data_IF_828717559891
#
_entry.id   IF_828717559891
#
_cell.length_a   1.000
_cell.length_b   1.000
_cell.length_c   1.000
_cell.angle_alpha   90.00
_cell.angle_beta   90.00
_cell.angle_gamma   90.00
#
_symmetry.space_group_name_H-M   'P 1'
#
loop_
_entity.id
_entity.type
_entity.pdbx_description
1 polymer ?
#
# COMPACT_ATOMS: atom_id res chain seq x y z
N UNK A 1 -7.83 -1.12 -11.48
CA UNK A 1 -9.23 -1.66 -12.23
C UNK A 1 -9.65 -2.57 -11.11
N UNK A 2 -9.11 -4.13 -10.94
CA UNK A 2 -9.52 -4.85 -9.58
C UNK A 2 -10.25 -4.47 -8.82
N UNK A 3 -9.24 -3.38 -8.01
CA UNK A 3 -9.98 -3.44 -6.44
C UNK A 3 -11.05 -2.30 -6.58
N UNK A 4 -10.87 -1.56 -7.76
CA UNK A 4 -12.42 -0.96 -8.17
C UNK A 4 -13.59 -1.70 -7.98
N UNK A 5 -13.80 -2.93 -9.21
CA UNK A 5 -14.48 -3.54 -9.31
C UNK A 5 -15.53 -4.44 -8.36
N UNK A 6 -13.84 -4.79 -7.59
CA UNK A 6 -14.13 -5.27 -5.97
C UNK A 6 -14.96 -4.42 -4.83
N UNK A 7 -14.93 -3.48 -5.25
CA UNK A 7 -16.34 -2.22 -3.99
C UNK A 7 -17.09 -2.25 -4.41
N UNK A 8 -17.39 -1.76 -6.24
CA UNK A 8 -18.76 -2.07 -6.36
C UNK A 8 -19.50 -3.01 -6.37
N UNK A 9 -18.98 -3.87 -6.58
CA UNK A 9 -19.40 -5.43 -5.69
C UNK A 9 -19.84 -5.66 -4.69
N UNK A 10 -19.31 -5.07 -3.57
CA UNK A 10 -19.99 -5.14 -2.66
C UNK A 10 -20.62 -4.19 -2.36
N UNK A 11 -20.89 -3.24 -2.36
CA UNK A 11 -21.72 -2.16 -2.99
C UNK A 11 -23.43 -2.37 -3.57
N UNK A 12 -23.31 -3.03 -4.33
CA UNK A 12 -24.30 -3.79 -5.12
C UNK A 12 -24.83 -5.06 -4.39
N UNK A 13 -23.91 -5.60 -3.57
CA UNK A 13 -24.17 -7.33 -3.10
C UNK A 13 -25.22 -6.33 -1.71
N UNK A 14 -24.80 -5.30 -0.94
CA UNK A 14 -25.47 -4.84 0.18
C UNK A 14 -26.83 -3.95 -0.30
N UNK A 15 -26.43 -3.18 -1.35
CA UNK A 15 -27.64 -2.84 -1.92
C UNK A 15 -28.78 -3.72 -2.06
N UNK A 16 -28.45 -5.01 -2.65
CA UNK A 16 -29.34 -6.32 -3.13
C UNK A 16 -30.16 -6.76 -1.91
N UNK A 17 -29.11 -6.91 -1.19
CA UNK A 17 -29.47 -8.03 0.31
C UNK A 17 -29.92 -6.96 1.89
N UNK A 18 -30.19 -5.57 1.00
CA UNK A 18 -30.36 -4.36 2.61
C UNK A 18 -29.26 -4.68 3.68
N UNK A 19 -28.32 -5.08 3.66
CA UNK A 19 -27.50 -4.75 4.30
C UNK A 19 -26.63 -3.50 4.34
N UNK A 20 -26.81 -2.87 5.78
CA UNK A 20 -25.50 -1.38 5.64
C UNK A 20 -24.76 -1.36 5.30
N UNK A 21 -24.09 -0.27 4.61
CA UNK A 21 -22.97 -0.01 4.25
C UNK A 21 -21.93 0.73 5.27
N UNK A 22 -21.02 0.48 4.93
CA UNK A 22 -19.83 1.13 5.50
C UNK A 22 -19.81 0.91 7.32
N UNK A 23 -20.42 0.31 7.68
CA UNK A 23 -20.40 0.31 9.68
C UNK A 23 -19.25 -0.50 10.02
N UNK A 24 -18.82 -1.26 9.55
CA UNK A 24 -17.09 -2.39 10.27
C UNK A 24 -16.34 -1.77 10.17
N UNK A 25 -15.38 -1.74 10.97
CA UNK A 25 -14.04 -1.34 10.98
C UNK A 25 -13.08 -2.20 9.79
N UNK A 26 -13.26 -3.08 9.33
CA UNK A 26 -13.13 -3.40 7.96
C UNK A 26 -13.59 -2.81 6.57
N UNK A 27 -14.47 -1.86 6.75
CA UNK A 27 -15.17 -1.48 5.64
C UNK A 27 -14.46 0.22 6.07
N UNK A 28 -14.29 0.63 7.19
CA UNK A 28 -14.15 1.63 7.13
C UNK A 28 -11.63 1.65 6.90
N UNK A 29 -11.53 0.80 7.15
CA UNK A 29 -9.96 0.54 7.00
C UNK A 29 -9.79 0.64 5.24
N UNK A 30 -10.69 -0.36 4.77
CA UNK A 30 -10.74 -0.36 3.49
C UNK A 30 -11.02 0.89 2.46
N UNK A 31 -11.94 1.94 2.72
CA UNK A 31 -11.91 2.53 1.95
C UNK A 31 -11.05 3.58 2.61
N UNK A 32 -10.63 3.38 3.59
CA UNK A 32 -9.13 4.70 3.72
C UNK A 32 -8.47 4.25 2.81
N UNK A 33 -7.85 2.89 2.75
CA UNK A 33 -6.69 2.20 2.32
C UNK A 33 -7.20 2.46 0.51
N UNK A 34 -8.02 2.57 0.40
CA UNK A 34 -8.58 2.68 -1.37
C UNK A 34 -7.82 3.70 -2.29
N UNK A 35 -8.58 4.83 -0.55
CA UNK A 35 -8.91 6.51 -1.73
C UNK A 35 -7.18 6.95 -1.50
N UNK A 36 -6.43 6.36 0.36
CA UNK A 36 -5.21 6.66 0.19
C UNK A 36 -4.38 6.05 -0.99
N UNK A 37 -4.13 5.04 -1.53
CA UNK A 37 -3.98 4.52 -2.75
C UNK A 37 -4.01 5.14 -4.18
N UNK A 38 -5.61 5.40 -4.11
CA UNK A 38 -5.85 6.38 -5.18
C UNK A 38 -5.26 7.22 -5.23
N UNK A 39 -4.93 8.45 -4.01
CA UNK A 39 -3.85 9.37 -4.05
C UNK A 39 -2.35 9.29 -4.45
N UNK A 40 -1.97 7.85 -3.70
CA UNK A 40 -0.52 8.14 -4.08
C UNK A 40 -0.49 7.69 -5.46
N UNK A 41 -1.27 6.61 -5.95
CA UNK A 41 -0.82 6.67 -7.67
C UNK A 41 -0.53 7.47 -8.74
N UNK A 42 -1.76 8.34 -8.23
CA UNK A 42 -2.30 9.64 -9.03
C UNK A 42 -0.73 10.36 -8.72
N UNK A 43 -0.26 10.82 -7.80
CA UNK A 43 0.52 11.72 -7.50
C UNK A 43 2.17 10.82 -7.83
N UNK A 44 2.08 9.33 -7.81
CA UNK A 44 3.42 8.84 -8.11
C UNK A 44 3.28 8.72 -9.40
N UNK A 45 2.20 8.39 -10.30
CA UNK A 45 2.20 8.98 -11.70
C UNK A 45 2.60 10.27 -11.98
N UNK A 46 1.89 10.97 -11.88
CA UNK A 46 2.26 12.78 -12.29
C UNK A 46 3.52 12.85 -11.66
N UNK A 47 4.35 12.24 -10.73
CA UNK A 47 5.32 12.82 -10.70
C UNK A 47 6.93 12.04 -11.10
N UNK A 48 6.77 10.98 -11.02
CA UNK A 48 7.47 9.63 -11.32
C UNK A 48 7.80 9.27 -12.86
N UNK A 49 6.48 9.23 -13.62
CA UNK A 49 6.30 9.06 -15.15
C UNK A 49 6.00 9.96 -15.61
N UNK A 50 5.70 11.01 -15.98
CA UNK A 50 5.67 12.44 -16.47
C UNK A 50 6.72 12.87 -16.69
N UNK A 51 7.24 13.17 -17.78
CA UNK A 51 8.74 13.67 -17.94
C UNK A 51 8.87 15.00 -17.47
N UNK A 52 7.81 16.26 -17.60
CA UNK A 52 8.05 17.36 -17.78
C UNK A 52 7.70 17.55 -15.75
N UNK A 53 7.67 16.68 -14.82
CA UNK A 53 7.96 16.89 -13.45
C UNK A 53 9.02 17.58 -12.54
N UNK A 54 9.57 18.55 -11.96
CA UNK A 54 10.56 19.17 -11.76
C UNK A 54 10.57 18.04 -10.47
N UNK A 55 12.14 18.45 -11.09
CA UNK A 55 13.45 17.29 -10.14
C UNK A 55 13.29 17.62 -8.71
N UNK A 56 13.31 19.00 -8.48
CA UNK A 56 12.77 19.43 -6.61
C UNK A 56 11.30 18.18 -5.95
N UNK A 57 10.24 18.31 -7.10
CA UNK A 57 9.42 18.30 -6.11
C UNK A 57 9.25 16.76 -6.37
N UNK A 58 9.95 15.99 -7.01
CA UNK A 58 10.45 14.21 -7.03
C UNK A 58 11.35 13.88 -6.13
N UNK A 59 12.78 14.50 -6.08
CA UNK A 59 13.32 14.27 -4.63
C UNK A 59 13.00 14.41 -3.35
N UNK A 60 12.28 15.34 -3.34
CA UNK A 60 11.44 15.42 -1.96
C UNK A 60 9.90 14.51 -1.62
N UNK A 61 9.04 14.46 -2.58
CA UNK A 61 8.43 13.01 -2.69
C UNK A 61 8.66 11.74 -2.40
N UNK A 62 9.80 11.47 -3.17
CA UNK A 62 10.15 10.32 -3.23
C UNK A 62 10.07 9.82 -1.71
N UNK A 63 10.62 10.06 -0.58
CA UNK A 63 10.32 9.52 0.60
C UNK A 63 9.19 9.51 1.17
N UNK A 64 8.45 10.06 1.21
CA UNK A 64 7.00 9.92 1.56
C UNK A 64 6.71 8.88 0.52
N UNK A 65 6.56 8.73 -0.66
CA UNK A 65 6.12 7.72 -1.71
C UNK A 65 6.25 5.99 -1.07
N UNK A 66 8.10 5.97 -0.67
CA UNK A 66 8.03 5.18 -0.45
C UNK A 66 7.68 4.54 1.02
N UNK A 67 7.43 5.33 2.23
CA UNK A 67 6.88 5.15 3.14
C UNK A 67 5.60 4.81 3.25
N UNK A 68 4.88 5.88 2.77
CA UNK A 68 3.59 5.28 2.38
C UNK A 68 2.90 3.92 1.52
N UNK A 69 3.65 3.74 0.63
CA UNK A 69 3.46 2.40 -0.21
C UNK A 69 3.76 1.63 1.08
N UNK A 70 5.01 1.44 1.77
CA UNK A 70 5.06 0.12 2.36
C UNK A 70 3.69 -0.11 3.14
N UNK A 71 2.99 1.59 3.90
CA UNK A 71 2.33 1.37 5.16
C UNK A 71 0.81 1.05 4.57
N UNK A 72 0.94 1.74 3.16
CA UNK A 72 -0.57 1.05 2.69
C UNK A 72 -0.25 -0.45 2.05
N UNK A 73 0.44 -1.13 1.40
CA UNK A 73 0.63 -2.65 1.56
C UNK A 73 0.51 -3.10 2.78
N UNK A 74 0.77 -2.85 3.77
CA UNK A 74 0.74 -3.52 5.46
C UNK A 74 -0.85 -3.88 5.82
N UNK A 75 -1.40 -1.89 5.31
CA UNK A 75 -2.61 -1.77 5.96
C UNK A 75 -3.87 -2.38 4.60
N UNK A 76 -3.67 -2.85 3.51
CA UNK A 76 -4.74 -3.57 2.41
C UNK A 76 -4.49 -5.16 3.17
N UNK A 77 -2.79 -5.36 3.60
CA UNK A 77 -3.19 -6.77 4.08
C UNK A 77 -4.18 -7.04 5.18
N UNK A 78 -3.89 -6.31 6.34
CA UNK A 78 -4.75 -6.45 7.57
C UNK A 78 -6.15 -6.10 7.41
N UNK A 79 -6.47 -5.42 6.11
CA UNK A 79 -7.67 -4.73 5.85
C UNK A 79 -8.37 -6.22 5.07
N UNK A 80 -7.40 -6.88 4.24
CA UNK A 80 -7.97 -8.51 4.09
C UNK A 80 -8.06 -9.47 4.98
N UNK A 81 -7.02 -9.54 6.04
CA UNK A 81 -7.32 -10.37 7.20
C UNK A 81 -8.96 -10.02 8.08
N UNK A 82 -8.59 -9.10 8.88
CA UNK A 82 -10.03 -8.45 9.07
C UNK A 82 -11.23 -8.76 7.95
N UNK A 83 -11.74 -8.46 6.75
CA UNK A 83 -12.77 -8.99 5.90
C UNK A 83 -12.80 -10.65 5.99
N UNK A 84 -11.80 -11.44 5.53
CA UNK A 84 -11.69 -12.80 5.89
C UNK A 84 -12.44 -13.34 7.42
N UNK A 85 -11.92 -12.57 8.61
CA UNK A 85 -12.57 -13.23 9.88
C UNK A 85 -13.51 -12.66 9.68
N UNK A 86 -14.27 -11.73 9.60
CA UNK A 86 -15.55 -11.13 9.63
C UNK A 86 -16.42 -11.48 8.45
N UNK A 87 -16.29 -11.89 6.97
CA UNK A 87 -16.98 -13.34 6.60
C UNK A 87 -16.92 -14.44 7.06
N UNK A 88 -15.75 -15.68 8.13
CA UNK A 88 -16.00 -16.35 8.51
C UNK A 88 -17.10 -16.64 9.67
N UNK A 89 -16.65 -15.71 10.36
CA UNK A 89 -17.88 -15.07 11.79
C UNK A 89 -19.18 -15.08 10.77
N UNK A 90 -19.68 -14.87 9.66
CA UNK A 90 -20.87 -14.12 9.66
C UNK A 90 -21.51 -15.58 8.88
N UNK A 91 -20.55 -16.15 8.15
CA UNK A 91 -20.80 -17.41 7.34
C UNK A 91 -21.09 -18.93 8.17
N UNK A 92 -20.39 -19.26 9.21
CA UNK A 92 -20.18 -20.15 9.92
C UNK A 92 -20.72 -20.06 11.40
N UNK A 93 -21.14 -18.74 12.11
CA UNK A 93 -21.35 -18.32 12.79
C UNK A 93 -20.36 -19.09 14.33
N UNK A 94 -21.10 -20.08 15.10
CA UNK A 94 -21.20 -20.65 16.09
C UNK A 94 -19.88 -21.90 15.84
N UNK A 95 -20.33 -22.81 14.58
CA UNK A 95 -19.66 -23.26 13.89
C UNK A 95 -17.94 -23.23 13.36
N UNK A 96 -17.56 -22.09 13.24
CA UNK A 96 -16.29 -21.25 13.28
C UNK A 96 -15.50 -22.05 14.19
N UNK A 97 -16.12 -22.15 15.45
CA UNK A 97 -15.03 -22.70 16.46
C UNK A 97 -14.62 -24.14 16.39
N UNK A 98 -15.54 -25.18 16.03
CA UNK A 98 -15.43 -26.09 15.51
C UNK A 98 -14.24 -26.62 14.40
N UNK A 99 -14.37 -25.59 13.71
CA UNK A 99 -12.85 -25.68 12.57
C UNK A 99 -13.11 -26.67 11.50
N UNK A 100 -14.41 -26.17 10.84
CA UNK A 100 -14.91 -26.67 9.25
C UNK A 100 -13.53 -26.77 8.51
N UNK A 101 -13.63 -27.62 7.74
CA UNK A 101 -12.89 -27.20 6.39
C UNK A 101 -12.74 -25.97 5.88
N UNK A 102 -14.03 -25.36 5.58
CA UNK A 102 -14.17 -23.84 5.09
C UNK A 102 -12.91 -23.03 5.58
N UNK A 103 -13.63 -23.00 7.22
CA UNK A 103 -12.50 -22.27 8.21
C UNK A 103 -11.32 -22.64 7.98
N UNK A 104 -10.71 -23.81 8.51
CA UNK A 104 -9.54 -24.31 7.87
C UNK A 104 -8.79 -23.56 6.52
N UNK A 105 -9.19 -23.46 5.48
CA UNK A 105 -8.84 -23.37 4.44
C UNK A 105 -8.60 -21.41 4.46
N UNK A 106 -9.82 -20.59 5.09
CA UNK A 106 -9.46 -19.09 5.30
C UNK A 106 -8.42 -18.91 6.14
N UNK A 107 -7.80 -19.61 6.88
CA UNK A 107 -7.42 -19.76 8.19
C UNK A 107 -5.79 -19.17 7.23
N UNK A 108 -5.84 -20.84 6.54
CA UNK A 108 -4.30 -20.61 5.90
C UNK A 108 -3.89 -19.69 4.52
N UNK A 109 -5.24 -19.42 4.37
CA UNK A 109 -5.01 -18.14 3.36
C UNK A 109 -4.59 -16.95 3.98
N UNK A 110 -5.00 -16.62 5.60
CA UNK A 110 -5.14 -15.79 6.11
C UNK A 110 -3.17 -15.69 6.04
N UNK A 111 -2.66 -16.82 6.91
CA UNK A 111 -1.50 -17.02 7.10
C UNK A 111 -0.55 -16.62 5.75
N UNK A 112 -1.27 -17.17 5.05
CA UNK A 112 -0.25 -16.63 3.47
C UNK A 112 0.35 -15.90 3.33
N UNK A 113 -1.13 -14.45 3.61
CA UNK A 113 -1.47 -12.92 3.19
C UNK A 113 -0.23 -12.74 4.00
N UNK A 114 -0.15 -12.96 5.15
CA UNK A 114 0.87 -12.52 6.25
C UNK A 114 2.35 -12.62 5.95
N UNK A 115 2.63 -13.84 5.80
CA UNK A 115 3.63 -14.77 5.48
C UNK A 115 4.38 -13.48 4.07
N UNK A 116 3.25 -13.73 3.05
CA UNK A 116 3.79 -12.84 1.78
C UNK A 116 4.07 -11.03 2.12
N UNK A 117 3.22 -10.67 3.27
CA UNK A 117 3.26 -9.33 3.73
C UNK A 117 4.77 -9.20 4.49
N UNK A 118 5.19 -10.11 5.09
CA UNK A 118 6.58 -9.97 5.72
C UNK A 118 7.81 -10.06 5.00
N UNK A 119 7.67 -11.30 3.70
CA UNK A 119 8.42 -11.25 2.91
C UNK A 119 8.82 -10.42 1.73
N UNK A 120 7.54 -9.34 1.41
CA UNK A 120 7.65 -8.38 0.84
C UNK A 120 8.38 -7.25 1.88
N UNK A 121 7.71 -6.93 2.97
CA UNK A 121 8.08 -6.04 3.47
C UNK A 121 9.63 -6.26 4.11
N UNK A 122 10.17 -7.66 4.10
CA UNK A 122 11.74 -7.81 4.20
C UNK A 122 12.61 -7.48 2.90
N UNK A 123 12.06 -7.51 2.08
CA UNK A 123 12.92 -7.78 0.61
C UNK A 123 12.96 -5.91 0.13
N UNK A 124 11.68 -5.36 0.23
CA UNK A 124 11.52 -3.83 0.43
C UNK A 124 12.24 -2.99 1.04
N UNK A 125 12.46 -3.31 2.50
CA UNK A 125 13.70 -2.55 3.21
C UNK A 125 15.08 -3.13 2.92
N UNK A 126 15.68 -3.98 1.98
CA UNK A 126 17.10 -4.23 1.96
C UNK A 126 17.48 -3.48 1.31
N UNK A 127 18.21 -2.15 1.44
CA UNK A 127 19.29 -1.32 1.31
C UNK A 127 20.20 -2.27 -0.08
N UNK A 128 20.85 -3.09 0.37
CA UNK A 128 21.89 -4.15 -0.58
C UNK A 128 20.58 -4.58 -1.71
N UNK A 129 19.36 -4.67 -1.63
CA UNK A 129 18.41 -4.71 -3.34
C UNK A 129 17.97 -3.62 -3.86
N UNK A 130 18.27 -2.23 -3.34
CA UNK A 130 17.68 -1.34 -3.95
C UNK A 130 18.79 -1.43 -5.11
N UNK A 131 17.51 -0.74 -5.96
CA UNK A 131 17.88 0.00 -7.32
C UNK A 131 19.30 0.63 -7.37
N UNK A 132 20.50 0.60 -8.05
CA UNK A 132 21.58 1.52 -8.41
C UNK A 132 20.97 2.92 -8.69
N UNK A 133 20.96 3.96 -8.50
CA UNK A 133 20.82 5.82 -8.74
C UNK A 133 21.45 5.62 -10.48
N UNK A 134 20.30 6.04 -11.29
CA UNK A 134 20.75 6.67 -12.49
C UNK A 134 21.54 7.59 -12.48
N UNK A 135 23.15 7.65 -13.11
CA UNK A 135 23.73 9.24 -13.63
C UNK A 135 22.80 10.44 -13.55
N UNK A 136 21.73 10.91 -14.06
CA UNK A 136 20.64 11.79 -13.71
C UNK A 136 20.42 12.00 -12.35
N UNK A 137 20.10 10.71 -11.84
CA UNK A 137 19.90 11.15 -10.07
C UNK A 137 20.70 11.27 -9.39
N UNK A 138 22.34 10.91 -9.54
CA UNK A 138 23.47 11.02 -8.89
C UNK A 138 23.76 12.81 -8.85
N UNK A 139 23.85 13.33 -10.37
CA UNK A 139 24.47 14.37 -10.84
C UNK A 139 23.45 15.36 -9.48
N UNK A 140 22.24 15.25 -9.71
CA UNK A 140 21.22 16.09 -8.58
C UNK A 140 21.43 15.64 -7.53
N UNK A 141 21.69 14.75 -6.81
CA UNK A 141 22.23 14.57 -5.26
C UNK A 141 23.25 15.12 -4.77
N UNK A 142 24.09 15.71 -6.20
CA UNK A 142 25.24 15.96 -5.63
C UNK A 142 25.37 17.71 -5.99
N UNK A 143 24.82 17.92 -6.85
CA UNK A 143 24.20 19.62 -7.28
C UNK A 143 23.07 20.05 -5.94
N UNK A 144 22.34 19.17 -5.26
CA UNK A 144 21.38 19.77 -3.82
C UNK A 144 22.40 19.97 -2.84
N UNK A 145 23.23 19.00 -2.79
CA UNK A 145 24.00 19.01 -1.58
C UNK A 145 25.23 20.53 -1.69
N UNK A 146 25.81 20.45 -3.42
CA UNK A 146 26.32 21.99 -3.14
C UNK A 146 25.64 23.20 -3.01
N UNK A 147 24.81 23.23 -3.20
CA UNK A 147 23.17 24.41 -2.91
C UNK A 147 22.57 24.69 -1.17
N UNK A 148 22.82 23.48 -0.41
CA UNK A 148 22.48 23.21 0.95
C UNK A 148 23.52 23.34 1.62
N UNK A 149 25.12 22.84 1.45
CA UNK A 149 26.43 22.87 1.93
C UNK A 149 27.06 23.94 1.68
N UNK A 150 26.81 24.75 0.29
CA UNK A 150 27.66 26.15 0.33
C UNK A 150 28.75 25.74 0.61
N UNK A 151 29.65 25.00 0.00
CA UNK A 151 30.76 24.91 -0.51
C UNK A 151 31.02 26.07 -1.76
N UNK A 152 31.70 26.95 -0.90
CA UNK A 152 31.98 28.50 -1.25
C UNK A 152 33.42 27.45 -2.31
N UNK A 153 33.90 28.07 -3.39
CA UNK A 153 34.98 27.15 -4.44
C UNK A 153 35.97 27.92 -2.90
N UNK A 154 36.98 26.78 -2.52
CA UNK A 154 37.80 27.45 -1.93
C UNK A 154 39.12 28.39 -2.83
N UNK A 155 39.05 29.58 -2.71
CA UNK A 155 39.97 30.22 -3.61
C UNK A 155 41.21 29.78 -3.40
N UNK A 156 41.58 29.90 -4.58
CA UNK A 156 43.91 29.13 -4.49
C UNK A 156 43.91 27.76 -4.39
#
# INVERSE_FOLDING_TARGET
>A
MQTFMSIIAVFENHQKNKIPHLYSVHSWCGITVFVLFFIQWVIGFALFMFPGASMMYRSRYKSLHVFFGIILFAAAVGTCLMGINEKLIFSLGNSYSQLPIEGVLANVLALLLLAFCITIGYVVTRDEWKRPPLPEEQALSMDFKTLTEGESPSEQ
#
